data_IF_645668987278
#
_entry.id   IF_645668987278
#
_cell.length_a   1.000
_cell.length_b   1.000
_cell.length_c   1.000
_cell.angle_alpha   90.00
_cell.angle_beta   90.00
_cell.angle_gamma   90.00
#
_symmetry.space_group_name_H-M   'P 1'
#
loop_
_entity.id
_entity.type
_entity.pdbx_description
1 polymer ?
#
# COMPACT_ATOMS: atom_id res chain seq x y z
N UNK A 1 -7.76 18.42 -26.04
CA UNK A 1 -7.44 17.77 -24.36
C UNK A 1 -7.88 19.06 -23.33
N UNK A 2 -8.84 18.65 -22.65
CA UNK A 2 -9.24 19.31 -21.22
C UNK A 2 -8.68 18.51 -20.48
N UNK A 3 -7.58 19.24 -19.94
CA UNK A 3 -6.93 18.33 -18.44
C UNK A 3 -7.73 18.23 -17.22
N UNK A 4 -8.72 19.76 -17.02
CA UNK A 4 -9.48 20.00 -15.94
C UNK A 4 -8.51 20.28 -14.73
N UNK A 5 -7.04 20.54 -15.19
CA UNK A 5 -6.67 21.26 -14.14
C UNK A 5 -6.51 22.75 -13.75
N UNK A 6 -6.55 23.13 -13.13
CA UNK A 6 -6.36 24.58 -12.58
C UNK A 6 -5.09 25.07 -12.22
N UNK A 7 -4.32 26.00 -13.40
CA UNK A 7 -3.11 26.56 -13.38
C UNK A 7 -3.11 27.87 -13.40
N UNK A 8 -1.91 28.42 -12.87
CA UNK A 8 -1.52 29.86 -13.07
C UNK A 8 -0.50 30.50 -14.30
N UNK A 9 -0.02 31.47 -14.58
CA UNK A 9 1.16 31.60 -14.65
C UNK A 9 2.12 32.71 -13.62
N UNK A 10 3.29 32.68 -13.65
CA UNK A 10 3.32 33.14 -12.33
C UNK A 10 4.65 34.35 -13.19
N UNK A 11 5.15 35.65 -12.23
CA UNK A 11 5.80 36.64 -13.36
C UNK A 11 7.27 36.41 -14.35
N UNK A 12 7.55 34.73 -13.93
CA UNK A 12 8.47 34.38 -15.05
C UNK A 12 8.03 33.57 -16.09
N UNK A 13 7.32 33.27 -16.36
CA UNK A 13 6.43 33.02 -17.50
C UNK A 13 6.54 31.24 -17.32
N UNK A 14 6.35 30.88 -15.66
CA UNK A 14 5.73 29.01 -15.91
C UNK A 14 4.85 29.19 -15.57
N UNK A 15 4.14 28.08 -15.47
CA UNK A 15 2.77 27.76 -15.28
C UNK A 15 2.78 26.72 -13.81
N UNK A 16 2.03 27.17 -13.11
CA UNK A 16 2.05 27.08 -11.56
C UNK A 16 0.93 26.30 -11.61
N UNK A 17 0.90 24.68 -11.29
CA UNK A 17 -0.26 24.06 -10.99
C UNK A 17 -0.65 24.34 -8.94
N UNK A 18 -2.22 24.67 -9.95
CA UNK A 18 -2.57 25.17 -8.30
C UNK A 18 -3.84 24.10 -7.97
N UNK A 19 -4.57 23.19 -9.03
CA UNK A 19 -5.63 22.12 -8.15
C UNK A 19 -6.20 21.66 -9.47
N UNK A 20 -7.03 21.03 -9.01
CA UNK A 20 -8.52 20.86 -10.43
C UNK A 20 -9.54 21.65 -10.41
N UNK A 21 -10.13 21.29 -11.46
CA UNK A 21 -11.52 22.51 -11.45
C UNK A 21 -12.78 21.59 -10.99
N UNK A 22 -12.57 20.38 -10.86
CA UNK A 22 -13.31 19.22 -10.74
C UNK A 22 -12.53 19.13 -9.11
N UNK A 23 -14.02 18.77 -7.75
CA UNK A 23 -13.55 18.24 -6.23
C UNK A 23 -13.26 17.00 -6.49
N UNK A 24 -12.28 16.57 -7.24
CA UNK A 24 -12.14 14.67 -7.26
C UNK A 24 -10.70 14.88 -6.42
N UNK A 25 -10.98 13.10 -5.90
CA UNK A 25 -9.75 13.09 -4.94
C UNK A 25 -9.52 11.80 -4.99
N UNK A 26 -8.41 11.67 -5.06
CA UNK A 26 -7.93 9.66 -4.93
C UNK A 26 -8.13 9.57 -3.31
N UNK A 27 -8.84 8.89 -2.98
CA UNK A 27 -9.03 7.58 -1.52
C UNK A 27 -8.77 6.55 -1.74
N UNK A 28 -7.81 5.72 -1.17
CA UNK A 28 -7.52 4.35 -1.33
C UNK A 28 -7.40 3.53 -2.80
N UNK A 29 -6.88 4.48 -3.69
CA UNK A 29 -6.92 4.19 -5.06
C UNK A 29 -7.95 4.06 -6.23
N UNK A 30 -9.31 4.82 -5.30
CA UNK A 30 -10.17 4.62 -6.08
C UNK A 30 -10.55 6.34 -6.03
N UNK A 31 -10.52 6.79 -7.37
CA UNK A 31 -10.88 8.28 -7.70
C UNK A 31 -12.30 8.46 -7.63
N UNK A 32 -12.27 9.05 -6.77
CA UNK A 32 -14.02 9.68 -6.35
C UNK A 32 -14.15 10.90 -6.49
N UNK A 33 -15.66 11.67 -7.70
CA UNK A 33 -15.94 12.91 -7.45
C UNK A 33 -17.14 12.97 -6.18
N UNK A 34 -16.33 14.19 -5.10
CA UNK A 34 -17.08 14.63 -4.17
C UNK A 34 -18.73 15.32 -4.59
N UNK A 35 -18.87 15.77 -5.55
CA UNK A 35 -19.87 15.85 -5.80
C UNK A 35 -21.17 15.27 -5.95
N UNK A 36 -20.99 13.87 -6.24
CA UNK A 36 -21.35 12.94 -6.54
C UNK A 36 -21.72 12.01 -5.03
N UNK A 37 -21.04 11.81 -4.25
CA UNK A 37 -21.52 11.99 -2.65
C UNK A 37 -22.32 12.76 -2.17
N UNK A 38 -22.06 13.82 -2.33
CA UNK A 38 -22.43 15.22 -1.89
C UNK A 38 -23.97 14.86 -2.56
N UNK A 39 -24.17 14.70 -3.69
CA UNK A 39 -25.75 14.49 -4.95
C UNK A 39 -26.52 13.35 -3.67
N UNK A 40 -25.96 12.36 -3.77
CA UNK A 40 -26.56 11.08 -2.90
C UNK A 40 -26.80 11.97 -1.41
N UNK A 41 -25.84 12.07 -0.69
CA UNK A 41 -26.25 13.09 0.59
C UNK A 41 -27.68 13.68 0.35
N UNK A 42 -27.63 15.24 -0.55
CA UNK A 42 -28.98 15.71 -0.20
C UNK A 42 -29.93 15.12 -0.88
N UNK A 43 -30.07 13.90 -1.40
CA UNK A 43 -31.07 13.04 -2.04
C UNK A 43 -31.93 12.03 -0.97
N UNK A 44 -30.92 12.39 0.43
CA UNK A 44 -31.84 12.16 1.55
C UNK A 44 -32.93 12.59 2.04
N UNK A 45 -34.39 12.27 2.29
CA UNK A 45 -35.40 12.73 2.57
C UNK A 45 -35.17 13.77 4.11
N UNK A 46 -35.23 14.94 3.93
CA UNK A 46 -35.10 15.63 5.47
C UNK A 46 -33.35 16.35 5.39
N UNK A 47 -32.38 16.00 4.52
CA UNK A 47 -31.49 17.11 4.62
C UNK A 47 -31.53 17.85 3.28
N UNK A 48 -31.40 19.55 4.28
CA UNK A 48 -31.50 20.26 3.26
C UNK A 48 -30.50 21.03 2.71
N UNK A 49 -28.98 20.93 3.58
CA UNK A 49 -27.69 20.81 2.27
C UNK A 49 -27.00 19.71 2.58
N UNK A 50 -25.97 19.49 1.52
CA UNK A 50 -24.81 18.32 1.90
C UNK A 50 -23.72 19.28 1.27
N UNK A 51 -22.48 19.10 2.25
CA UNK A 51 -20.96 18.99 1.71
C UNK A 51 -19.72 17.74 1.66
N UNK A 52 -19.26 17.43 1.25
CA UNK A 52 -18.02 16.00 1.42
C UNK A 52 -17.02 16.86 1.16
N UNK A 53 -16.04 16.25 2.37
CA UNK A 53 -15.01 16.76 2.34
C UNK A 53 -13.92 15.44 2.79
N UNK A 54 -12.58 15.89 2.14
CA UNK A 54 -11.29 14.52 2.54
C UNK A 54 -11.19 15.07 3.70
N UNK A 55 -11.13 14.31 4.70
CA UNK A 55 -10.42 14.50 6.12
C UNK A 55 -8.75 13.57 6.38
N UNK A 56 -8.10 14.69 7.25
CA UNK A 56 -7.02 13.74 7.45
C UNK A 56 -6.54 13.80 8.82
N UNK A 57 -7.16 12.85 9.89
CA UNK A 57 -6.72 13.34 11.13
C UNK A 57 -5.87 12.44 11.70
N UNK A 58 -5.39 11.43 11.03
CA UNK A 58 -4.01 10.55 11.15
C UNK A 58 -3.36 11.07 9.73
N UNK A 59 -2.42 11.05 10.17
CA UNK A 59 -1.01 11.21 8.61
C UNK A 59 -0.84 9.90 8.03
N UNK A 60 -1.47 9.94 6.25
CA UNK A 60 -1.68 8.50 5.60
C UNK A 60 -3.15 7.89 5.51
N UNK A 61 -3.92 8.40 6.63
CA UNK A 61 -5.43 8.06 6.52
C UNK A 61 -6.42 9.00 6.02
N UNK A 62 -6.78 8.87 5.13
CA UNK A 62 -8.03 9.56 4.38
C UNK A 62 -8.59 9.16 4.64
N UNK A 63 -10.40 9.93 4.64
CA UNK A 63 -11.42 9.65 5.09
C UNK A 63 -12.04 10.63 4.25
N UNK A 64 -13.63 10.00 3.79
CA UNK A 64 -14.58 11.02 3.20
C UNK A 64 -15.73 11.25 4.81
N UNK A 65 -16.29 12.58 4.24
CA UNK A 65 -16.74 13.04 5.64
C UNK A 65 -18.10 13.78 4.91
N UNK A 66 -19.11 13.33 5.33
CA UNK A 66 -20.19 14.12 4.62
C UNK A 66 -20.73 14.87 6.13
N UNK A 67 -20.83 16.38 5.70
CA UNK A 67 -21.55 17.32 6.32
C UNK A 67 -22.98 17.37 6.30
N UNK A 68 -23.74 17.27 7.07
CA UNK A 68 -25.40 17.92 6.24
C UNK A 68 -26.32 18.40 7.18
N UNK A 69 -27.10 19.51 7.08
CA UNK A 69 -28.37 20.43 7.53
C UNK A 69 -29.61 19.34 7.38
N UNK A 70 -30.64 19.97 8.77
CA UNK A 70 -32.08 19.52 8.39
C UNK A 70 -32.51 18.51 9.52
N UNK A 71 -33.29 18.38 9.90
CA UNK A 71 -33.83 17.53 10.86
C UNK A 71 -34.26 16.12 10.34
N UNK A 72 -32.51 15.54 10.82
CA UNK A 72 -32.05 14.14 10.24
C UNK A 72 -31.48 13.13 10.75
N UNK A 73 -31.26 12.05 11.29
CA UNK A 73 -30.29 11.13 12.09
C UNK A 73 -29.16 10.40 11.21
N UNK A 74 -27.54 10.83 11.27
CA UNK A 74 -26.51 11.02 10.82
C UNK A 74 -26.79 9.35 10.12
N UNK A 75 -26.90 8.52 10.94
CA UNK A 75 -26.33 6.87 10.92
C UNK A 75 -28.03 6.39 9.77
N UNK A 76 -28.84 7.39 10.02
CA UNK A 76 -29.88 6.94 8.87
C UNK A 76 -29.37 7.47 7.58
N UNK A 77 -29.03 8.49 7.28
CA UNK A 77 -28.35 9.01 5.71
C UNK A 77 -27.33 8.40 5.86
N UNK A 78 -25.85 7.63 6.28
CA UNK A 78 -25.40 7.08 5.94
C UNK A 78 -25.39 6.09 5.25
N UNK A 79 -26.36 5.32 6.12
CA UNK A 79 -27.08 4.28 5.16
C UNK A 79 -27.58 3.68 3.94
N UNK A 80 -28.26 5.11 4.30
CA UNK A 80 -29.25 5.39 2.80
C UNK A 80 -28.54 5.65 1.90
N UNK A 81 -27.28 6.04 1.70
CA UNK A 81 -26.60 6.62 0.62
C UNK A 81 -25.89 5.29 0.46
N UNK A 82 -25.36 3.99 1.51
CA UNK A 82 -24.82 3.14 0.90
C UNK A 82 -25.44 1.84 0.45
N UNK A 83 -26.54 2.50 0.11
CA UNK A 83 -27.57 1.50 -0.45
C UNK A 83 -27.46 1.93 -1.72
N UNK A 84 -26.91 3.13 -2.25
CA UNK A 84 -27.20 3.95 -3.68
C UNK A 84 -25.84 4.40 -4.14
N UNK A 85 -24.72 4.16 -3.33
CA UNK A 85 -23.44 4.11 -3.54
C UNK A 85 -22.39 2.92 -3.25
N UNK A 86 -21.65 2.77 -4.52
CA UNK A 86 -19.96 2.03 -4.10
C UNK A 86 -19.56 2.55 -2.88
N UNK A 87 -19.27 1.44 -1.86
CA UNK A 87 -18.87 1.53 -0.41
C UNK A 87 -17.54 1.93 -0.32
N UNK A 88 -16.68 2.40 -1.20
CA UNK A 88 -15.55 3.51 -1.49
C UNK A 88 -15.72 4.69 -1.40
N UNK A 89 -17.23 5.26 -1.68
CA UNK A 89 -17.78 6.40 -1.73
C UNK A 89 -18.56 6.68 -0.53
N UNK A 90 -18.87 5.69 0.26
CA UNK A 90 -19.84 5.87 1.34
C UNK A 90 -18.76 6.93 2.03
N UNK A 91 -19.31 7.82 3.39
CA UNK A 91 -18.52 9.10 3.86
C UNK A 91 -18.26 7.72 5.50
N UNK A 92 -17.37 7.73 5.77
CA UNK A 92 -16.54 7.12 7.04
C UNK A 92 -17.22 7.87 8.29
N UNK A 93 -17.94 8.97 8.15
CA UNK A 93 -18.93 9.68 9.02
C UNK A 93 -20.05 10.63 8.20
N UNK A 94 -20.85 10.87 8.95
CA UNK A 94 -22.01 11.91 8.61
C UNK A 94 -22.18 12.79 10.03
N UNK A 95 -22.42 13.99 9.73
CA UNK A 95 -22.29 15.02 10.62
C UNK A 95 -23.44 15.79 10.36
N UNK A 96 -24.17 15.97 11.28
CA UNK A 96 -25.63 17.25 11.28
C UNK A 96 -24.82 18.30 11.86
N UNK A 97 -25.60 19.20 11.27
CA UNK A 97 -25.25 20.67 11.83
C UNK A 97 -26.10 21.24 11.55
N UNK A 98 -26.29 22.65 12.61
CA UNK A 98 -27.29 23.39 12.45
C UNK A 98 -27.61 24.14 10.59
N UNK A 99 -25.85 24.61 10.50
CA UNK A 99 -25.82 25.41 9.44
C UNK A 99 -24.24 25.03 8.60
N UNK A 100 -24.42 25.08 7.65
CA UNK A 100 -22.54 24.92 7.28
C UNK A 100 -22.04 26.10 7.39
N UNK A 101 -20.90 26.34 8.13
CA UNK A 101 -19.80 27.26 8.03
C UNK A 101 -19.49 27.56 6.53
N UNK A 102 -19.66 29.35 6.82
CA UNK A 102 -18.88 30.09 5.23
C UNK A 102 -17.97 30.86 5.73
N UNK A 103 -17.30 31.01 4.78
CA UNK A 103 -16.58 32.58 5.19
C UNK A 103 -17.15 33.86 4.51
N UNK A 104 -16.50 34.97 4.85
CA UNK A 104 -17.09 36.18 4.24
C UNK A 104 -17.78 36.38 2.83
N UNK A 105 -16.94 35.66 1.78
CA UNK A 105 -17.28 35.62 0.45
C UNK A 105 -18.57 34.61 -0.06
N UNK A 106 -19.59 34.18 1.34
CA UNK A 106 -19.93 33.27 1.44
C UNK A 106 -19.61 31.93 0.62
N UNK A 107 -18.47 31.36 0.27
CA UNK A 107 -17.59 29.75 0.07
C UNK A 107 -17.95 29.18 1.39
N UNK A 108 -18.18 27.26 1.36
CA UNK A 108 -17.94 26.65 2.31
C UNK A 108 -16.38 27.01 3.19
N UNK A 109 -16.64 27.20 4.45
CA UNK A 109 -15.39 27.72 5.32
C UNK A 109 -14.38 25.71 6.23
N UNK A 110 -13.96 25.09 5.06
CA UNK A 110 -13.36 23.84 5.66
C UNK A 110 -12.59 23.54 6.86
N UNK A 111 -12.16 24.85 7.44
CA UNK A 111 -10.92 24.61 8.74
C UNK A 111 -11.92 24.69 9.93
N UNK A 112 -13.42 25.44 9.94
CA UNK A 112 -14.37 25.31 10.45
C UNK A 112 -14.88 24.44 10.79
N UNK A 113 -15.53 23.03 10.37
CA UNK A 113 -15.85 22.01 10.06
C UNK A 113 -15.23 21.28 11.53
N UNK A 114 -16.32 20.61 12.00
CA UNK A 114 -15.99 20.20 13.32
C UNK A 114 -15.45 18.99 12.80
N UNK A 115 -14.68 18.23 13.79
CA UNK A 115 -14.13 17.11 13.63
C UNK A 115 -15.54 16.01 13.62
N UNK A 116 -15.10 14.53 12.78
CA UNK A 116 -16.60 13.87 13.15
C UNK A 116 -16.34 12.63 14.41
N UNK A 117 -16.95 12.66 15.40
CA UNK A 117 -17.11 11.52 16.25
C UNK A 117 -17.18 10.21 15.29
N UNK A 118 -16.38 9.89 15.54
CA UNK A 118 -15.93 8.51 14.80
C UNK A 118 -16.47 7.22 15.64
N UNK A 119 -17.02 7.54 17.11
CA UNK A 119 -17.17 6.28 18.40
C UNK A 119 -18.53 6.27 17.59
N UNK A 120 -19.09 6.10 16.54
CA UNK A 120 -20.86 5.65 15.93
C UNK A 120 -20.77 4.41 15.73
N UNK A 121 -19.85 3.51 16.22
CA UNK A 121 -19.71 2.11 16.10
C UNK A 121 -19.84 1.84 17.87
N UNK A 122 -20.54 1.95 18.38
CA UNK A 122 -20.28 1.60 19.81
C UNK A 122 -19.30 0.69 20.08
N UNK A 123 -17.71 0.55 20.54
CA UNK A 123 -17.26 -0.28 20.76
C UNK A 123 -17.67 -1.91 21.76
N UNK A 124 -17.61 -2.15 20.28
CA UNK A 124 -18.16 -3.78 20.92
C UNK A 124 -16.55 -4.89 21.17
N UNK A 125 -16.68 -5.30 22.39
CA UNK A 125 -15.01 -5.81 22.38
C UNK A 125 -15.08 -7.48 21.61
N UNK A 126 -14.39 -8.03 21.33
CA UNK A 126 -14.36 -9.47 20.81
C UNK A 126 -14.75 -10.13 22.23
N UNK A 127 -15.79 -10.93 21.94
CA UNK A 127 -15.97 -12.03 23.03
C UNK A 127 -16.06 -13.87 22.39
N UNK A 128 -15.13 -14.46 21.41
CA UNK A 128 -14.87 -15.32 21.37
C UNK A 128 -13.29 -15.90 20.79
N UNK A 129 -12.74 -16.49 20.71
CA UNK A 129 -11.25 -16.63 20.77
C UNK A 129 -10.85 -16.26 18.82
N UNK A 130 -12.17 -16.43 17.64
CA UNK A 130 -11.86 -15.67 16.78
C UNK A 130 -11.91 -14.63 16.25
N UNK A 131 -12.76 -13.92 17.24
CA UNK A 131 -12.52 -12.42 17.59
C UNK A 131 -11.57 -11.80 17.80
N UNK A 132 -11.16 -12.30 19.09
CA UNK A 132 -9.54 -11.42 19.62
C UNK A 132 -9.15 -11.83 18.69
N UNK A 133 -8.35 -12.99 18.37
CA UNK A 133 -7.50 -13.07 17.12
C UNK A 133 -7.60 -11.77 15.65
N UNK A 134 -8.59 -12.32 15.33
CA UNK A 134 -9.27 -11.21 14.05
C UNK A 134 -9.02 -9.71 14.44
N UNK A 135 -9.30 -9.37 15.48
CA UNK A 135 -9.37 -7.91 16.12
C UNK A 135 -7.81 -7.27 16.60
N UNK A 136 -6.79 -8.38 17.29
CA UNK A 136 -5.39 -8.04 17.70
C UNK A 136 -4.74 -7.94 15.99
N UNK A 137 -5.08 -8.74 14.92
CA UNK A 137 -4.42 -8.40 13.75
C UNK A 137 -4.63 -7.48 12.76
N UNK A 138 -5.94 -7.14 13.11
CA UNK A 138 -6.73 -5.74 12.55
C UNK A 138 -5.72 -4.79 12.63
N UNK A 139 -5.69 -4.57 14.05
CA UNK A 139 -4.91 -3.53 14.87
C UNK A 139 -3.71 -3.28 14.72
N UNK A 140 -3.33 -4.72 14.34
CA UNK A 140 -1.43 -4.72 14.56
C UNK A 140 -1.59 -4.23 12.53
N UNK A 141 -2.19 -4.42 11.86
CA UNK A 141 -2.12 -4.13 10.03
C UNK A 141 -2.39 -2.99 10.32
N UNK A 142 -3.44 -2.57 10.71
CA UNK A 142 -3.37 -1.05 10.50
C UNK A 142 -3.24 0.21 11.13
N UNK A 143 -2.03 -0.74 11.93
CA UNK A 143 -1.31 0.79 13.24
C UNK A 143 -2.34 1.25 14.16
N UNK A 144 -3.45 0.42 14.61
CA UNK A 144 -4.53 1.29 15.79
C UNK A 144 -4.38 0.41 17.29
N UNK A 145 -4.30 1.32 17.83
CA UNK A 145 -4.46 0.73 19.03
C UNK A 145 -5.27 -0.22 19.85
N UNK A 146 -7.00 -0.14 19.29
CA UNK A 146 -7.97 -1.35 19.37
C UNK A 146 -8.69 -1.34 17.92
N UNK A 147 -9.72 -2.43 18.07
CA UNK A 147 -10.34 -2.63 17.00
C UNK A 147 -11.54 -2.96 17.58
N UNK A 148 -13.13 -2.51 17.50
CA UNK A 148 -14.47 -3.26 17.76
C UNK A 148 -14.75 -3.92 16.67
N UNK A 149 -15.39 -5.27 17.05
CA UNK A 149 -15.78 -6.28 16.48
C UNK A 149 -16.69 -5.71 15.52
N UNK A 150 -17.45 -4.73 15.67
CA UNK A 150 -18.24 -4.54 14.72
C UNK A 150 -17.81 -3.18 13.81
N UNK A 151 -16.86 -2.92 13.70
CA UNK A 151 -16.04 -1.84 12.67
C UNK A 151 -15.78 -2.38 11.49
N UNK A 152 -16.08 -1.73 10.85
CA UNK A 152 -16.05 -2.11 9.26
C UNK A 152 -14.70 -1.86 9.32
N UNK A 153 -13.80 -2.71 8.65
CA UNK A 153 -12.06 -2.95 8.35
C UNK A 153 -11.85 -1.47 7.03
N UNK A 154 -13.09 -1.17 6.03
CA UNK A 154 -12.97 -0.14 5.07
C UNK A 154 -12.52 1.16 6.22
N UNK A 155 -13.97 1.58 6.96
CA UNK A 155 -14.03 2.27 8.04
C UNK A 155 -12.52 2.70 8.64
N UNK A 156 -12.60 2.09 9.18
CA UNK A 156 -11.21 2.11 9.85
C UNK A 156 -9.51 2.61 9.43
N UNK A 157 -9.80 1.92 7.95
CA UNK A 157 -8.61 2.27 6.93
C UNK A 157 -8.16 1.12 6.15
N UNK A 158 -8.79 0.22 6.29
CA UNK A 158 -8.15 -1.51 5.62
C UNK A 158 -8.65 -0.97 4.00
N UNK A 159 -7.84 -1.81 3.39
CA UNK A 159 -8.01 -1.48 2.05
C UNK A 159 -7.42 -2.99 1.36
N UNK A 160 -7.47 -3.53 0.02
CA UNK A 160 -7.32 -5.12 -0.33
C UNK A 160 -5.71 -5.00 -0.26
N UNK A 161 -4.69 -4.22 0.64
CA UNK A 161 -3.19 -4.70 0.77
C UNK A 161 -3.16 -5.22 2.04
N UNK A 162 -3.64 -4.58 2.75
CA UNK A 162 -4.18 -4.60 4.17
C UNK A 162 -4.94 -5.67 4.26
N UNK A 163 -5.72 -6.17 3.53
CA UNK A 163 -6.61 -7.36 3.80
C UNK A 163 -6.03 -8.69 3.42
N UNK A 164 -5.16 -8.69 2.52
CA UNK A 164 -4.32 -9.53 2.42
C UNK A 164 -3.23 -9.82 3.26
N UNK A 165 -2.61 -9.16 4.08
CA UNK A 165 -1.88 -8.51 5.15
C UNK A 165 -2.42 -9.71 6.26
N UNK A 166 -3.51 -8.99 6.51
CA UNK A 166 -4.30 -10.05 7.94
C UNK A 166 -5.03 -10.90 7.78
N UNK A 167 -5.19 -11.67 6.57
CA UNK A 167 -5.38 -12.73 6.46
C UNK A 167 -3.99 -13.97 5.83
N UNK A 168 -2.94 -13.37 5.97
CA UNK A 168 -1.73 -14.36 6.09
C UNK A 168 -1.64 -14.12 8.24
N UNK A 169 -1.34 -12.95 8.38
CA UNK A 169 -1.42 -13.25 10.02
C UNK A 169 -2.17 -13.86 10.91
N UNK A 170 -3.42 -14.10 10.61
CA UNK A 170 -4.41 -14.56 10.85
C UNK A 170 -4.42 -16.25 10.65
N UNK A 171 -4.03 -16.60 9.42
CA UNK A 171 -3.32 -17.56 9.01
C UNK A 171 -2.37 -18.42 10.12
N UNK A 172 -0.94 -17.78 10.57
CA UNK A 172 -0.35 -17.42 11.52
C UNK A 172 -0.98 -18.09 12.71
N UNK A 173 -1.91 -17.54 12.92
CA UNK A 173 -2.82 -17.64 14.34
C UNK A 173 -3.93 -18.46 14.21
N UNK A 174 -3.40 -19.05 13.25
CA UNK A 174 -4.33 -20.49 13.64
C UNK A 174 -5.87 -20.29 12.71
N UNK A 175 -6.42 -19.05 12.35
CA UNK A 175 -7.61 -18.62 11.65
C UNK A 175 -7.75 -18.60 10.44
N UNK A 176 -8.12 -19.78 9.68
CA UNK A 176 -8.17 -19.34 7.80
C UNK A 176 -9.61 -18.18 7.71
N UNK A 177 -9.22 -17.74 7.00
CA UNK A 177 -9.85 -16.13 6.39
C UNK A 177 -9.45 -16.02 4.80
N UNK A 178 -10.52 -16.12 4.15
CA UNK A 178 -10.03 -15.62 2.77
C UNK A 178 -9.68 -13.79 2.38
N UNK A 179 -9.27 -13.60 1.45
CA UNK A 179 -9.22 -11.60 1.12
C UNK A 179 -10.84 -11.34 1.01
N UNK A 180 -11.45 -11.86 0.15
CA UNK A 180 -13.23 -12.03 -0.30
C UNK A 180 -13.56 -11.90 1.23
N UNK A 181 -13.55 -12.96 1.71
CA UNK A 181 -14.54 -12.79 3.04
C UNK A 181 -13.95 -11.68 3.74
N UNK A 182 -13.08 -11.11 4.35
CA UNK A 182 -12.56 -9.74 4.55
C UNK A 182 -13.50 -8.48 3.63
N UNK A 183 -13.54 -8.61 2.36
CA UNK A 183 -14.22 -7.48 1.35
C UNK A 183 -15.93 -7.65 1.62
N UNK A 184 -16.28 -8.91 1.81
CA UNK A 184 -17.56 -9.16 1.63
C UNK A 184 -18.10 -8.72 3.16
N UNK A 185 -17.40 -9.77 4.47
CA UNK A 185 -18.11 -9.24 5.73
C UNK A 185 -17.87 -7.99 6.37
N UNK A 186 -16.60 -7.62 6.05
CA UNK A 186 -16.32 -6.52 6.84
C UNK A 186 -15.82 -6.00 8.12
N UNK A 187 -16.90 -6.65 8.92
CA UNK A 187 -16.53 -6.19 10.33
C UNK A 187 -15.57 -7.88 10.56
N UNK A 188 -14.91 -7.84 11.86
CA UNK A 188 -14.66 -8.66 12.79
C UNK A 188 -15.51 -9.48 13.04
N UNK A 189 -16.57 -9.22 13.70
CA UNK A 189 -17.52 -10.27 13.93
C UNK A 189 -18.33 -11.13 12.86
N UNK A 190 -18.67 -10.25 11.42
CA UNK A 190 -18.90 -10.97 10.51
C UNK A 190 -17.84 -11.87 9.67
N UNK A 191 -16.51 -11.30 9.75
CA UNK A 191 -15.27 -12.09 9.62
C UNK A 191 -15.54 -13.83 10.27
N UNK A 192 -15.83 -13.44 11.41
CA UNK A 192 -15.45 -14.70 12.39
C UNK A 192 -16.20 -15.45 12.14
N UNK A 193 -17.45 -15.60 11.56
CA UNK A 193 -18.89 -16.11 11.61
C UNK A 193 -18.47 -17.16 10.41
N UNK A 194 -17.79 -16.54 9.38
CA UNK A 194 -17.10 -17.23 8.54
C UNK A 194 -15.83 -17.95 8.10
N UNK A 195 -15.06 -17.59 9.40
CA UNK A 195 -13.41 -18.29 9.66
C UNK A 195 -14.09 -19.94 10.02
N UNK A 196 -12.81 -20.57 9.38
CA UNK A 196 -12.36 -21.55 10.22
C UNK A 196 -10.91 -21.76 11.02
N UNK A 197 -11.26 -22.89 11.77
CA UNK A 197 -9.95 -22.93 12.65
C UNK A 197 -9.02 -24.44 11.90
N UNK A 198 -7.96 -23.69 11.46
CA UNK A 198 -6.89 -24.68 11.52
C UNK A 198 -6.13 -25.80 12.18
N UNK A 199 -6.73 -27.22 12.14
CA UNK A 199 -6.36 -28.25 12.73
C UNK A 199 -5.45 -29.25 12.52
N UNK A 200 -4.68 -28.98 11.56
CA UNK A 200 -3.54 -29.52 10.78
C UNK A 200 -2.24 -28.48 11.39
N UNK A 201 -1.15 -29.42 11.31
CA UNK A 201 -0.14 -28.87 11.16
C UNK A 201 0.64 -27.54 10.55
N UNK A 202 0.97 -26.96 10.80
CA UNK A 202 1.43 -25.59 9.89
C UNK A 202 2.12 -26.17 9.23
N UNK A 203 1.23 -26.18 7.82
CA UNK A 203 2.61 -27.32 6.58
C UNK A 203 3.51 -26.55 6.69
N UNK A 204 4.77 -27.44 6.08
CA UNK A 204 6.18 -26.50 5.73
C UNK A 204 6.53 -25.22 5.92
N UNK A 205 7.01 -24.21 6.01
CA UNK A 205 7.22 -23.27 5.69
C UNK A 205 8.34 -23.56 4.28
N UNK A 206 7.67 -22.86 3.48
CA UNK A 206 8.12 -22.36 2.34
C UNK A 206 9.15 -21.57 2.83
N UNK A 207 10.46 -22.15 2.57
CA UNK A 207 11.67 -21.23 3.03
C UNK A 207 12.02 -20.52 1.51
N UNK A 208 11.31 -20.86 0.60
CA UNK A 208 11.70 -20.04 -0.55
C UNK A 208 12.50 -20.39 -1.55
N UNK A 209 12.63 -21.73 -1.18
CA UNK A 209 13.80 -22.14 -1.87
C UNK A 209 13.59 -23.14 -3.04
N UNK A 210 14.11 -23.27 -4.16
CA UNK A 210 13.72 -24.49 -4.97
C UNK A 210 12.99 -23.93 -6.71
N UNK A 211 12.17 -24.41 -7.13
CA UNK A 211 11.45 -24.31 -8.24
C UNK A 211 10.67 -23.55 -8.09
N UNK A 212 10.33 -22.23 -8.98
CA UNK A 212 9.54 -21.67 -8.65
C UNK A 212 8.52 -21.63 -9.82
N UNK A 213 7.39 -21.58 -9.55
CA UNK A 213 6.04 -21.76 -10.66
C UNK A 213 6.17 -20.19 -12.05
N UNK A 214 6.39 -20.17 -12.75
CA UNK A 214 5.87 -18.71 -14.08
C UNK A 214 4.29 -18.40 -13.29
N UNK A 215 4.41 -17.76 -12.66
CA UNK A 215 3.33 -16.71 -12.99
C UNK A 215 2.61 -15.97 -13.91
N UNK A 216 1.46 -15.71 -14.21
CA UNK A 216 1.56 -15.01 -15.56
C UNK A 216 2.14 -13.35 -15.75
N UNK A 217 2.57 -12.55 -15.09
CA UNK A 217 3.93 -11.92 -15.44
C UNK A 217 4.77 -12.44 -15.65
N UNK A 218 5.40 -13.23 -15.19
CA UNK A 218 6.43 -13.48 -15.37
C UNK A 218 6.49 -14.17 -17.03
N UNK A 219 5.80 -15.21 -17.58
CA UNK A 219 4.96 -15.87 -18.77
C UNK A 219 4.83 -14.53 -19.12
N UNK A 220 4.24 -13.35 -19.31
CA UNK A 220 3.77 -12.51 -20.15
C UNK A 220 5.45 -11.57 -20.40
N UNK A 221 6.75 -11.43 -19.44
CA UNK A 221 7.70 -10.68 -19.68
C UNK A 221 8.84 -11.51 -20.25
N UNK A 222 8.55 -13.60 -20.85
CA UNK A 222 9.23 -13.90 -21.33
C UNK A 222 8.67 -13.88 -22.26
N UNK A 223 7.47 -13.58 -23.05
CA UNK A 223 7.33 -13.42 -24.30
C UNK A 223 7.04 -11.85 -24.45
N UNK A 224 7.67 -11.29 -24.29
CA UNK A 224 8.17 -9.83 -24.62
C UNK A 224 9.02 -10.00 -25.69
N UNK A 225 9.20 -9.42 -26.91
CA UNK A 225 10.45 -9.68 -27.84
C UNK A 225 11.26 -7.89 -27.52
N UNK A 226 12.51 -8.65 -27.49
CA UNK A 226 13.62 -7.50 -26.69
C UNK A 226 14.74 -8.31 -25.84
N UNK A 227 15.48 -6.96 -25.17
CA UNK A 227 16.25 -7.83 -24.19
C UNK A 227 15.51 -7.28 -23.03
N UNK A 228 15.44 -8.19 -21.93
CA UNK A 228 14.82 -8.46 -21.14
C UNK A 228 15.71 -8.30 -19.92
N UNK A 229 16.51 -8.75 -19.65
CA UNK A 229 17.51 -8.62 -18.70
C UNK A 229 17.82 -7.61 -18.11
N UNK A 230 17.68 -6.27 -18.62
CA UNK A 230 18.05 -4.80 -17.73
C UNK A 230 16.47 -4.32 -17.00
N UNK A 231 15.49 -5.36 -17.68
CA UNK A 231 14.28 -4.58 -16.77
C UNK A 231 13.92 -4.44 -15.40
N UNK A 232 14.34 -3.37 -14.67
CA UNK A 232 14.28 -3.27 -13.40
C UNK A 232 13.54 -2.25 -12.52
N UNK A 233 13.65 -1.98 -11.56
CA UNK A 233 13.06 -0.57 -10.46
C UNK A 233 14.22 -0.38 -10.24
N UNK A 234 14.16 1.08 -9.60
CA UNK A 234 15.51 1.35 -8.93
C UNK A 234 15.02 2.68 -7.86
N UNK A 235 15.45 2.30 -6.82
CA UNK A 235 15.21 2.98 -5.67
C UNK A 235 16.37 3.68 -4.52
N UNK A 236 16.38 4.72 -4.46
CA UNK A 236 18.04 5.18 -3.75
C UNK A 236 17.16 5.45 -2.35
N UNK A 237 18.18 4.79 -1.03
CA UNK A 237 18.17 4.88 0.24
C UNK A 237 19.05 5.90 0.79
N UNK A 238 18.89 6.72 1.70
CA UNK A 238 19.89 7.51 2.46
C UNK A 238 20.13 6.85 3.92
N UNK A 239 21.53 6.10 4.38
CA UNK A 239 22.31 5.67 5.20
C UNK A 239 21.91 6.59 6.47
N UNK A 240 21.76 5.80 7.64
CA UNK A 240 22.19 6.70 9.06
C UNK A 240 23.77 7.25 9.36
N UNK A 241 23.84 8.39 10.21
CA UNK A 241 25.32 8.50 10.51
C UNK A 241 25.92 7.72 11.02
N UNK A 242 27.46 7.95 10.59
CA UNK A 242 28.78 6.97 10.80
C UNK A 242 28.86 5.11 9.90
N UNK A 243 27.49 5.28 8.80
CA UNK A 243 27.62 4.16 8.03
C UNK A 243 28.76 4.04 7.31
N UNK A 244 29.07 2.92 7.41
CA UNK A 244 30.33 2.18 6.87
C UNK A 244 30.49 1.19 5.58
N UNK A 245 31.05 1.30 4.76
CA UNK A 245 30.99 -0.18 3.59
C UNK A 245 30.60 -1.31 4.36
N UNK A 246 31.76 -1.78 4.96
CA UNK A 246 31.07 -2.98 5.86
C UNK A 246 29.50 -3.19 6.43
N UNK A 247 29.01 -2.31 6.86
CA UNK A 247 27.78 -1.88 7.19
C UNK A 247 26.73 -2.60 6.15
N UNK A 248 26.76 -1.80 5.07
CA UNK A 248 26.56 -1.67 3.59
C UNK A 248 26.43 -3.22 2.84
N UNK A 249 27.65 -3.87 3.00
CA UNK A 249 27.70 -5.11 2.22
C UNK A 249 26.73 -6.39 3.33
N UNK A 250 26.78 -6.02 5.45
CA UNK A 250 26.41 -6.73 5.54
C UNK A 250 24.42 -6.27 5.36
N UNK A 251 24.21 -5.32 5.15
CA UNK A 251 22.64 -5.28 5.37
C UNK A 251 22.40 -5.67 4.01
N UNK A 252 23.28 -5.55 2.75
CA UNK A 252 22.78 -5.66 1.56
C UNK A 252 23.17 -7.81 1.54
N UNK A 253 23.72 -8.17 2.15
CA UNK A 253 23.69 -9.36 2.53
C UNK A 253 22.16 -9.84 3.29
N UNK A 254 21.79 -9.36 4.27
CA UNK A 254 20.66 -9.90 4.81
C UNK A 254 19.71 -9.81 4.11
N UNK A 255 19.27 -8.45 3.48
CA UNK A 255 18.55 -8.84 2.35
C UNK A 255 18.15 -9.55 1.07
N UNK A 256 19.65 -9.99 0.95
CA UNK A 256 19.75 -10.71 -0.38
C UNK A 256 18.87 -12.08 0.27
N UNK A 257 19.99 -12.76 1.76
CA UNK A 257 19.33 -14.04 2.83
C UNK A 257 17.98 -14.18 2.94
N UNK A 258 17.19 -12.65 3.58
CA UNK A 258 15.97 -13.02 3.94
C UNK A 258 14.96 -13.11 2.65
N UNK A 259 15.12 -12.51 1.61
CA UNK A 259 14.40 -11.98 0.47
C UNK A 259 14.56 -13.07 -0.82
N UNK A 260 13.83 -14.72 -1.03
CA UNK A 260 14.29 -15.54 -1.37
C UNK A 260 14.41 -15.30 -3.03
N UNK A 261 13.32 -14.41 -3.04
CA UNK A 261 13.18 -14.09 -5.00
C UNK A 261 14.44 -12.86 -5.24
N UNK A 262 15.55 -12.42 -4.72
CA UNK A 262 16.68 -11.86 -4.93
C UNK A 262 17.56 -12.77 -4.90
N UNK A 263 17.29 -13.98 -5.11
CA UNK A 263 18.12 -14.96 -5.51
C UNK A 263 18.07 -16.09 -6.38
N UNK A 264 16.95 -15.48 -7.33
CA UNK A 264 15.96 -16.06 -8.42
C UNK A 264 17.46 -15.96 -9.65
N UNK A 265 17.35 -17.38 -10.19
CA UNK A 265 17.91 -17.80 -11.76
C UNK A 265 16.77 -17.99 -12.27
N UNK A 266 17.39 -17.50 -13.97
CA UNK A 266 16.50 -18.05 -15.06
C UNK A 266 17.39 -18.28 -15.95
N UNK A 267 16.94 -19.68 -16.07
CA UNK A 267 17.88 -20.97 -17.32
C UNK A 267 16.61 -20.67 -18.23
N UNK A 268 17.40 -21.00 -19.28
CA UNK A 268 16.77 -21.18 -21.09
C UNK A 268 16.53 -19.72 -21.41
N UNK A 269 17.26 -19.01 -21.06
CA UNK A 269 17.03 -17.67 -22.07
C UNK A 269 17.92 -17.37 -23.75
N UNK A 270 17.78 -18.81 -24.26
CA UNK A 270 18.40 -18.81 -25.39
C UNK A 270 17.98 -18.38 -26.52
N UNK A 271 17.99 -17.48 -27.63
CA UNK A 271 17.47 -17.01 -29.10
C UNK A 271 16.08 -17.75 -29.29
N UNK A 272 16.35 -19.14 -29.56
CA UNK A 272 15.65 -20.12 -30.18
C UNK A 272 14.50 -20.40 -29.26
N UNK A 273 14.18 -20.74 -28.06
CA UNK A 273 13.27 -21.42 -27.78
C UNK A 273 13.31 -20.56 -26.21
N UNK A 274 12.36 -20.01 -25.76
CA UNK A 274 11.98 -19.21 -24.43
C UNK A 274 11.49 -20.40 -23.44
N UNK A 275 11.75 -21.15 -23.11
CA UNK A 275 10.93 -21.95 -22.02
C UNK A 275 11.91 -21.52 -20.73
N UNK A 276 11.81 -20.42 -20.05
CA UNK A 276 12.18 -20.02 -18.49
C UNK A 276 12.00 -21.09 -17.54
N UNK A 277 13.07 -21.40 -16.77
CA UNK A 277 13.11 -22.61 -15.50
C UNK A 277 13.77 -21.40 -14.95
N UNK A 278 12.84 -21.41 -13.67
CA UNK A 278 12.89 -20.28 -12.57
C UNK A 278 13.41 -21.04 -11.32
N UNK A 279 14.28 -20.80 -11.10
CA UNK A 279 14.61 -21.50 -9.59
C UNK A 279 15.51 -20.26 -8.51
N UNK A 280 15.02 -20.71 -7.43
CA UNK A 280 15.67 -20.02 -6.18
C UNK A 280 16.57 -20.53 -5.64
N UNK A 281 17.96 -20.22 -5.39
CA UNK A 281 19.27 -20.46 -4.56
C UNK A 281 18.69 -20.54 -3.16
N UNK A 282 19.63 -21.01 -2.36
CA UNK A 282 19.53 -21.10 -0.58
C UNK A 282 19.96 -19.58 -0.53
N UNK A 283 20.18 -19.14 0.95
CA UNK A 283 21.07 -17.80 1.65
C UNK A 283 22.38 -18.65 1.21
N UNK A 284 22.48 -17.04 0.99
CA UNK A 284 24.01 -17.09 0.95
C UNK A 284 24.12 -17.49 -0.61
N UNK A 285 23.72 -17.60 -1.43
CA UNK A 285 23.57 -18.28 -2.91
C UNK A 285 24.38 -17.72 -3.82
N UNK A 286 24.28 -16.19 -3.56
CA UNK A 286 24.30 -14.24 -4.20
C UNK A 286 24.88 -13.67 -2.96
N UNK A 287 26.73 -13.41 -2.91
CA UNK A 287 26.92 -12.14 -1.95
C UNK A 287 27.00 -10.79 -2.41
N UNK A 288 26.47 -10.56 -1.19
CA UNK A 288 26.95 -8.69 -1.43
C UNK A 288 28.07 -8.40 -2.26
N UNK A 289 29.52 -8.99 -2.35
CA UNK A 289 30.25 -8.04 -3.08
C UNK A 289 30.63 -8.30 -3.96
N UNK A 290 29.52 -9.44 -4.24
CA UNK A 290 29.42 -9.37 -5.95
C UNK A 290 28.30 -8.43 -6.57
N UNK A 291 27.52 -7.35 -5.93
CA UNK A 291 26.27 -6.93 -6.12
C UNK A 291 26.50 -5.80 -6.09
N UNK A 292 27.53 -4.91 -5.15
CA UNK A 292 27.25 -3.96 -4.13
C UNK A 292 28.86 -3.47 -5.08
N UNK A 293 28.56 -1.78 -5.72
CA UNK A 293 29.89 -1.18 -6.08
C UNK A 293 29.98 0.11 -5.56
N UNK A 294 30.91 0.67 -4.82
CA UNK A 294 31.60 2.00 -4.39
C UNK A 294 31.89 2.58 -5.32
N UNK A 295 31.06 4.23 -5.22
CA UNK A 295 31.77 5.13 -5.77
C UNK A 295 31.74 6.69 -5.18
N UNK A 296 32.63 7.47 -5.55
CA UNK A 296 32.54 8.39 -5.01
C UNK A 296 31.20 9.22 -5.12
N UNK A 297 30.70 9.66 -5.92
CA UNK A 297 29.30 10.35 -6.05
C UNK A 297 28.64 9.67 -7.01
N UNK A 298 27.09 9.50 -7.54
CA UNK A 298 26.26 8.67 -7.36
C UNK A 298 25.37 9.33 -9.17
N UNK A 299 26.44 8.82 -9.81
CA UNK A 299 25.53 9.62 -11.27
C UNK A 299 24.68 8.46 -11.91
N UNK A 300 24.66 9.38 -12.80
CA UNK A 300 23.64 8.91 -13.58
C UNK A 300 24.16 7.50 -14.52
N UNK A 301 25.08 7.78 -14.85
CA UNK A 301 26.49 6.50 -15.74
C UNK A 301 26.51 5.04 -15.02
N UNK A 302 27.17 5.50 -13.50
CA UNK A 302 27.20 4.70 -12.26
C UNK A 302 25.80 3.60 -12.49
N UNK A 303 24.63 4.63 -12.04
CA UNK A 303 23.36 3.55 -12.66
C UNK A 303 22.85 2.87 -13.46
N UNK A 304 23.68 3.17 -15.01
CA UNK A 304 23.14 2.42 -16.12
C UNK A 304 23.97 1.34 -16.21
N UNK A 305 25.29 1.71 -15.71
CA UNK A 305 26.25 0.56 -15.44
C UNK A 305 26.15 -0.31 -14.63
N UNK A 306 25.82 0.34 -13.45
CA UNK A 306 25.08 -0.89 -12.22
C UNK A 306 24.29 -1.98 -12.96
N UNK A 307 23.14 -1.32 -13.78
CA UNK A 307 22.11 -1.72 -14.38
C UNK A 307 22.20 -2.87 -15.55
N UNK A 308 23.73 -2.66 -16.26
CA UNK A 308 23.74 -3.27 -17.42
C UNK A 308 24.36 -4.14 -16.81
N UNK A 309 24.92 -4.83 -15.44
CA UNK A 309 25.71 -5.47 -14.90
C UNK A 309 24.49 -6.53 -14.13
N UNK A 310 23.18 -6.44 -13.91
CA UNK A 310 22.22 -7.56 -14.05
C UNK A 310 22.59 -8.77 -14.22
N UNK A 311 21.94 -9.64 -14.20
CA UNK A 311 22.17 -11.22 -14.19
C UNK A 311 21.35 -11.87 -13.52
N UNK A 312 20.21 -12.40 -14.52
CA UNK A 312 19.42 -12.83 -14.16
C UNK A 312 19.41 -14.75 -14.19
N UNK A 313 20.72 -14.98 -15.11
CA UNK A 313 20.71 -16.52 -15.43
C UNK A 313 21.66 -16.85 -13.98
N UNK A 314 22.70 -15.49 -13.80
CA UNK A 314 23.86 -15.34 -12.62
C UNK A 314 22.83 -15.57 -11.20
N UNK A 315 21.84 -15.22 -11.09
CA UNK A 315 21.03 -15.16 -9.86
C UNK A 315 21.09 -13.89 -9.36
N UNK A 316 22.28 -12.96 -10.28
CA UNK A 316 22.56 -11.23 -9.62
C UNK A 316 21.23 -10.67 -10.00
N UNK A 317 20.37 -10.60 -9.67
CA UNK A 317 18.58 -9.98 -10.03
C UNK A 317 18.71 -8.58 -8.77
N UNK A 318 19.85 -8.30 -7.95
CA UNK A 318 20.02 -7.25 -7.52
C UNK A 318 21.13 -6.86 -7.55
N UNK A 319 21.28 -5.20 -7.61
CA UNK A 319 22.50 -4.21 -8.07
C UNK A 319 22.55 -3.10 -7.18
N UNK A 320 23.54 -2.95 -6.26
CA UNK A 320 23.75 -1.78 -5.52
C UNK A 320 24.94 -0.89 -5.91
N UNK A 321 24.35 0.35 -5.75
CA UNK A 321 25.13 1.33 -5.36
C UNK A 321 25.57 2.22 -4.58
N UNK A 322 26.96 2.11 -3.64
CA UNK A 322 27.14 3.23 -2.52
C UNK A 322 27.80 3.86 -2.86
N UNK A 323 27.33 5.22 -2.36
CA UNK A 323 28.12 6.43 -2.75
C UNK A 323 28.49 7.08 -0.78
N UNK A 324 29.48 6.89 -0.43
CA UNK A 324 29.89 7.18 0.95
C UNK A 324 29.41 8.21 1.45
N UNK A 325 29.97 9.13 0.98
CA UNK A 325 29.70 11.09 1.37
C UNK A 325 28.93 11.13 1.94
N UNK A 326 27.55 10.92 0.83
CA UNK A 326 26.23 11.57 0.75
C UNK A 326 25.40 10.67 1.68
N UNK A 327 26.25 9.57 2.03
CA UNK A 327 25.29 8.01 2.35
C UNK A 327 24.46 7.49 1.28
N UNK A 328 24.58 7.86 0.13
CA UNK A 328 23.37 7.14 -0.60
C UNK A 328 23.40 5.39 -1.35
N UNK A 329 22.27 4.99 -0.92
CA UNK A 329 22.58 3.55 -1.60
C UNK A 329 21.00 3.26 -2.21
N UNK A 330 21.52 3.12 -3.81
CA UNK A 330 20.86 3.06 -4.46
C UNK A 330 20.92 1.52 -5.13
N UNK A 331 19.30 1.05 -4.85
CA UNK A 331 19.20 -0.64 -5.13
C UNK A 331 18.20 -0.57 -6.84
N UNK A 332 19.24 -1.51 -7.47
CA UNK A 332 18.71 -2.10 -8.95
C UNK A 332 18.16 -3.31 -8.57
N UNK A 333 16.78 -3.44 -8.90
CA UNK A 333 16.52 -4.81 -8.87
C UNK A 333 15.29 -5.15 -9.97
N UNK A 334 15.59 -6.49 -10.59
CA UNK A 334 14.88 -6.64 -11.71
C UNK A 334 13.48 -6.60 -11.34
N UNK A 335 12.64 -6.54 -12.56
CA UNK A 335 11.36 -6.63 -12.21
C UNK A 335 10.59 -7.79 -12.03
N UNK A 336 11.48 -9.29 -12.07
CA UNK A 336 11.12 -10.07 -11.72
C UNK A 336 11.26 -10.48 -10.08
N UNK A 337 11.84 -10.09 -9.47
CA UNK A 337 12.14 -10.03 -8.12
C UNK A 337 11.46 -8.48 -7.45
N UNK A 338 11.25 -7.91 -8.01
CA UNK A 338 10.48 -6.38 -7.11
C UNK A 338 9.26 -5.71 -7.61
N UNK A 339 8.16 -5.66 -7.13
CA UNK A 339 7.12 -4.75 -7.62
C UNK A 339 7.16 -3.69 -6.41
N UNK A 340 6.44 -3.01 -6.41
CA UNK A 340 5.85 -1.71 -5.72
C UNK A 340 5.64 -1.83 -4.55
N UNK A 341 5.38 -2.83 -3.97
CA UNK A 341 4.61 -3.56 -2.37
C UNK A 341 5.85 -4.10 -2.19
N UNK A 342 6.64 -4.59 -2.96
CA UNK A 342 7.93 -5.41 -2.43
C UNK A 342 8.62 -4.09 -1.58
N UNK A 343 8.76 -2.78 -2.64
CA UNK A 343 9.89 -1.75 -1.71
C UNK A 343 9.77 -1.16 -0.89
N UNK A 344 8.11 -1.45 -0.35
CA UNK A 344 7.47 -0.94 1.28
C UNK A 344 8.52 -2.06 2.14
N UNK A 345 8.41 -3.29 2.01
CA UNK A 345 9.13 -4.16 3.22
C UNK A 345 10.36 -3.74 2.75
N UNK A 346 11.18 -3.93 1.92
CA UNK A 346 12.44 -3.94 1.60
C UNK A 346 12.84 -2.79 2.36
N UNK A 347 12.19 -1.48 2.52
CA UNK A 347 12.21 -0.20 3.36
C UNK A 347 12.31 -0.12 4.69
N UNK A 348 11.27 -1.23 4.91
CA UNK A 348 10.85 -1.53 6.22
C UNK A 348 12.20 -2.04 6.73
N UNK A 349 12.57 -3.48 6.56
CA UNK A 349 13.79 -4.22 6.51
C UNK A 349 15.41 -3.24 6.90
N UNK A 350 15.25 -2.70 5.40
CA UNK A 350 16.30 -1.39 5.39
C UNK A 350 16.55 -0.99 6.83
N UNK A 351 15.57 -0.24 7.38
CA UNK A 351 15.54 0.31 8.47
C UNK A 351 15.69 -0.20 9.93
N UNK A 352 14.80 -1.94 10.04
CA UNK A 352 15.30 -2.39 11.03
C UNK A 352 16.41 -2.90 11.24
N UNK A 353 17.50 -3.09 10.11
CA UNK A 353 18.47 -3.74 10.05
C UNK A 353 19.86 -2.84 10.16
N UNK A 354 19.72 -1.26 10.22
CA UNK A 354 20.51 -0.10 10.45
C UNK A 354 19.86 0.22 11.69
N UNK A 355 18.85 0.06 12.47
CA UNK A 355 18.66 -0.08 13.71
C UNK A 355 19.06 -0.95 14.99
N UNK A 356 19.52 -2.24 14.21
CA UNK A 356 19.58 -3.06 15.03
C UNK A 356 21.71 -3.20 15.69
#
# INVERSE_FOLDING_TARGET
YRTGDLVRWNAQGELEYVGRSDDQVKIRGFRIELGEVGAALSAVAGVEQAVVVVREDQPGSKRLVGYVTGAVDATVVRSSVGVRLPEYMVPAAVVVLDSLPLTVNGKLDKRSLPAPDYAGERYRAPSTPIEEVLASVYAQVLGLERVGVDDSFFNIGGDSISSIQVVARARAAGVVVKPREILVHKTVSAVARVATVHTGPVGEVDDGVGEVFSTPIISWLESVAGQVGEFNQALMFVGPEGVEHADVLAIVQALLDSHAMLRLRVDGHSDSERDWSLTVGSPGSVRAEDCVTTVSELTIENLVEARGKLDIAGGRVLRAVWEPTGRKLALIIHHLAVDVVSWRIIGDDLNLGWDA
#
